data_IF_026496635850
#
_entry.id   IF_026496635850
#
_cell.length_a   1.000
_cell.length_b   1.000
_cell.length_c   1.000
_cell.angle_alpha   90.00
_cell.angle_beta   90.00
_cell.angle_gamma   90.00
#
_symmetry.space_group_name_H-M   'P 1'
#
loop_
_entity.id
_entity.type
_entity.pdbx_description
1 polymer ?
#
# COMPACT_ATOMS: atom_id res chain seq x y z
N UNK A 1 2.76 0.45 -11.43
CA UNK A 1 3.64 0.31 -12.19
C UNK A 1 5.13 0.23 -12.40
N UNK A 2 5.41 1.50 -11.06
CA UNK A 2 6.62 1.15 -10.45
C UNK A 2 7.13 0.03 -9.68
N UNK A 3 6.01 -0.28 -9.14
CA UNK A 3 6.25 -1.61 -7.96
C UNK A 3 6.32 -3.59 -8.85
N UNK A 4 5.65 -3.82 -9.89
CA UNK A 4 5.28 -4.99 -10.42
C UNK A 4 5.88 -5.30 -12.18
N UNK A 5 6.09 -6.23 -12.01
CA UNK A 5 6.28 -6.46 -13.29
C UNK A 5 4.88 -6.49 -14.68
N UNK A 6 4.87 -5.72 -15.43
CA UNK A 6 3.91 -6.09 -16.10
C UNK A 6 3.35 -4.15 -16.46
N UNK A 7 2.55 -3.50 -17.42
CA UNK A 7 1.85 -2.24 -17.60
C UNK A 7 0.80 -2.70 -16.72
N UNK A 8 0.37 -1.99 -15.83
CA UNK A 8 -0.47 -2.08 -14.62
C UNK A 8 -1.90 -1.18 -14.89
N UNK A 9 -1.24 0.23 -15.59
CA UNK A 9 -2.80 1.06 -15.78
C UNK A 9 -1.98 2.41 -16.96
N UNK A 10 -2.96 2.52 -17.49
CA UNK A 10 -2.09 3.89 -18.31
C UNK A 10 -2.60 5.07 -17.10
N UNK A 11 -1.31 5.92 -17.22
CA UNK A 11 -0.86 6.93 -16.63
C UNK A 11 -1.63 8.03 -16.77
N UNK A 12 -2.90 8.81 -16.67
CA UNK A 12 -3.71 10.04 -16.98
C UNK A 12 -2.70 11.05 -16.25
N UNK A 13 -2.33 11.79 -17.09
CA UNK A 13 -1.79 13.20 -16.63
C UNK A 13 -2.81 14.38 -16.25
N UNK A 14 -4.06 14.34 -16.78
CA UNK A 14 -4.44 15.30 -16.79
C UNK A 14 -6.31 14.93 -16.81
N UNK A 15 -6.85 13.58 -16.02
CA UNK A 15 -8.00 13.67 -15.74
C UNK A 15 -8.17 12.98 -14.75
N UNK A 16 -8.95 13.36 -13.10
CA UNK A 16 -9.35 12.48 -12.32
C UNK A 16 -10.39 11.21 -12.86
N UNK A 17 -10.25 10.38 -13.45
CA UNK A 17 -10.91 9.65 -14.38
C UNK A 17 -10.56 7.76 -13.86
N UNK A 18 -10.99 7.55 -12.18
CA UNK A 18 -11.34 6.23 -12.63
C UNK A 18 -12.50 5.84 -11.08
N UNK A 19 -13.69 6.38 -12.04
CA UNK A 19 -15.14 5.89 -11.82
C UNK A 19 -15.61 4.59 -10.86
N UNK A 20 -14.87 3.62 -11.70
CA UNK A 20 -15.15 1.87 -11.10
C UNK A 20 -14.28 1.38 -11.06
N UNK A 21 -14.10 0.46 -10.15
CA UNK A 21 -13.04 -0.36 -9.82
C UNK A 21 -12.20 -0.64 -10.30
N UNK A 22 -10.99 -0.74 -10.81
CA UNK A 22 -10.21 -1.08 -11.92
C UNK A 22 -9.46 -2.30 -11.33
N UNK A 23 -9.73 -3.55 -11.72
CA UNK A 23 -9.06 -4.74 -11.08
C UNK A 23 -7.84 -5.21 -12.47
N UNK A 24 -6.57 -5.15 -12.14
CA UNK A 24 -5.65 -6.21 -12.62
C UNK A 24 -5.00 -7.06 -12.25
N UNK A 25 -4.98 -8.17 -12.86
CA UNK A 25 -4.63 -9.22 -12.68
C UNK A 25 -3.07 -9.76 -13.08
N UNK A 26 -2.12 -9.74 -12.43
CA UNK A 26 -0.77 -10.48 -12.27
C UNK A 26 -0.64 -12.16 -12.79
N UNK A 27 -0.09 -13.11 -13.22
CA UNK A 27 0.06 -13.76 -13.07
C UNK A 27 1.33 -14.73 -13.24
N UNK A 28 2.13 -15.13 -12.11
CA UNK A 28 3.47 -16.01 -12.70
C UNK A 28 3.51 -17.22 -12.36
N UNK A 29 3.18 -18.20 -12.90
CA UNK A 29 3.42 -19.45 -12.34
C UNK A 29 1.52 -20.15 -12.15
N UNK A 30 1.77 -20.23 -10.73
CA UNK A 30 0.20 -20.99 -9.85
C UNK A 30 -0.11 -19.36 -9.17
N UNK A 31 0.76 -18.77 -8.86
CA UNK A 31 0.42 -17.41 -8.20
C UNK A 31 -0.15 -16.43 -9.18
N UNK A 32 -0.96 -15.69 -8.47
CA UNK A 32 -1.91 -14.64 -8.86
C UNK A 32 -1.89 -13.30 -7.95
N UNK A 33 -1.69 -12.07 -7.96
CA UNK A 33 -1.92 -11.09 -7.53
C UNK A 33 -2.64 -10.19 -8.37
N UNK A 34 -3.86 -9.66 -7.49
CA UNK A 34 -4.76 -8.59 -7.63
C UNK A 34 -4.70 -7.36 -7.36
N UNK A 35 -4.25 -6.55 -8.00
CA UNK A 35 -4.34 -4.88 -7.73
C UNK A 35 -5.57 -4.26 -8.00
N UNK A 36 -6.17 -3.72 -7.14
CA UNK A 36 -7.46 -2.97 -7.55
C UNK A 36 -7.11 -0.87 -7.16
N UNK A 37 -7.30 -0.68 -8.09
CA UNK A 37 -7.15 1.06 -8.20
C UNK A 37 -8.62 1.22 -8.02
N UNK A 38 -8.61 2.08 -6.67
CA UNK A 38 -9.87 2.71 -6.25
C UNK A 38 -10.01 4.34 -6.50
N UNK A 39 -10.88 4.77 -6.56
CA UNK A 39 -11.75 5.89 -6.99
C UNK A 39 -10.69 6.95 -5.60
N UNK A 40 -10.54 8.05 -6.34
CA UNK A 40 -9.44 9.31 -5.08
C UNK A 40 -10.97 9.60 -4.14
N UNK A 41 -10.35 9.43 -2.98
CA UNK A 41 -11.28 9.99 -1.74
C UNK A 41 -11.51 11.59 -2.20
N UNK A 42 -13.00 12.24 -2.33
CA UNK A 42 -13.24 13.50 -2.50
C UNK A 42 -13.14 14.19 -3.37
N UNK A 43 -13.37 13.11 -4.54
CA UNK A 43 -13.14 13.57 -5.69
C UNK A 43 -14.90 14.02 -6.31
N UNK A 44 -15.68 13.88 -5.67
CA UNK A 44 -17.47 14.33 -5.62
C UNK A 44 -17.96 13.98 -4.51
N UNK A 45 -18.12 14.92 -3.41
CA UNK A 45 -19.00 15.41 -2.13
C UNK A 45 -20.64 14.50 -3.03
N UNK A 46 -21.12 14.51 -3.75
CA UNK A 46 -22.41 14.52 -4.33
C UNK A 46 -22.57 12.77 -4.23
N UNK A 47 -21.87 11.84 -3.70
CA UNK A 47 -22.12 10.31 -4.22
C UNK A 47 -20.83 9.64 -3.29
N UNK A 48 -20.52 10.70 -2.15
CA UNK A 48 -20.19 9.71 -1.13
C UNK A 48 -20.65 8.67 -0.29
N UNK A 49 -21.80 7.92 -0.33
CA UNK A 49 -22.39 7.01 0.05
C UNK A 49 -21.97 6.06 -0.77
N UNK A 50 -22.13 6.11 -2.32
CA UNK A 50 -22.16 5.38 -2.78
C UNK A 50 -20.76 4.34 -3.15
N UNK A 51 -19.79 5.73 -2.79
CA UNK A 51 -18.40 5.39 -2.32
C UNK A 51 -18.14 4.43 -1.38
N UNK A 52 -18.84 5.07 -0.57
CA UNK A 52 -18.89 4.37 0.85
C UNK A 52 -18.98 2.47 0.87
N UNK A 53 -20.51 2.82 0.33
CA UNK A 53 -20.83 1.22 0.24
C UNK A 53 -20.35 0.67 -1.08
N UNK A 54 -19.49 0.66 -2.42
CA UNK A 54 -18.18 0.19 -2.97
C UNK A 54 -16.58 -0.27 -1.90
N UNK A 55 -16.34 0.96 -1.47
CA UNK A 55 -15.37 0.50 -0.52
C UNK A 55 -15.59 -0.79 0.68
N UNK A 56 -16.59 -0.62 0.97
CA UNK A 56 -16.85 -1.21 2.62
C UNK A 56 -16.82 -3.17 1.74
N UNK A 57 -17.34 -2.73 0.45
CA UNK A 57 -17.25 -4.43 -0.39
C UNK A 57 -16.08 -4.72 -0.42
N UNK A 58 -15.37 -3.98 -1.36
CA UNK A 58 -14.05 -4.23 -1.76
C UNK A 58 -12.77 -4.44 -0.87
N UNK A 59 -13.26 -3.65 0.46
CA UNK A 59 -11.71 -3.79 1.36
C UNK A 59 -11.85 -5.46 2.07
N UNK A 60 -13.41 -5.92 2.28
CA UNK A 60 -13.56 -7.24 2.92
C UNK A 60 -12.73 -8.24 2.13
N UNK A 61 -12.50 -7.74 1.27
CA UNK A 61 -11.83 -9.12 -0.07
C UNK A 61 -9.97 -8.96 -0.47
N UNK A 62 -9.73 -7.63 0.37
CA UNK A 62 -8.19 -7.28 -0.27
C UNK A 62 -7.18 -7.74 1.18
N UNK A 63 -6.28 -7.88 1.18
CA UNK A 63 -5.16 -8.57 2.13
C UNK A 63 -4.22 -7.31 2.90
N UNK A 64 -4.19 -5.92 1.63
CA UNK A 64 -3.55 -5.26 1.82
C UNK A 64 -4.12 -3.72 1.09
N UNK A 65 -4.12 -2.83 1.68
CA UNK A 65 -4.25 -1.75 1.09
C UNK A 65 -3.35 -0.11 1.26
N UNK A 66 -2.61 -0.11 0.55
CA UNK A 66 -2.06 1.02 0.03
C UNK A 66 -2.21 2.61 0.23
N UNK A 67 -2.34 3.44 1.22
CA UNK A 67 -3.16 4.91 1.35
C UNK A 67 -2.07 5.64 0.90
N UNK A 68 -1.88 6.40 -0.23
CA UNK A 68 -1.03 6.91 -0.93
C UNK A 68 -1.94 8.87 -0.29
N UNK A 69 -0.63 9.20 -0.24
CA UNK A 69 -0.77 10.40 0.31
C UNK A 69 0.41 11.45 -0.44
N UNK A 70 -0.02 12.95 -0.91
CA UNK A 70 1.25 13.74 -1.62
C UNK A 70 1.96 13.50 -0.32
N UNK A 71 3.61 14.00 -0.35
CA UNK A 71 4.12 14.66 0.72
C UNK A 71 3.96 16.11 0.98
N UNK A 72 3.66 16.86 0.06
CA UNK A 72 3.52 18.41 -0.04
C UNK A 72 2.11 18.87 0.40
N UNK A 73 0.96 17.99 0.26
CA UNK A 73 -0.34 18.18 0.61
C UNK A 73 -0.68 18.90 1.94
N UNK A 74 -1.76 19.69 2.25
CA UNK A 74 -2.09 19.88 3.34
C UNK A 74 -3.04 20.01 3.72
N UNK A 75 -4.18 19.49 2.84
CA UNK A 75 -5.81 19.72 3.11
C UNK A 75 -6.24 18.18 3.06
N UNK A 76 -5.92 17.38 4.26
CA UNK A 76 -6.25 15.81 4.40
C UNK A 76 -7.67 15.83 5.51
N UNK A 77 -8.20 16.80 5.67
CA UNK A 77 -9.78 16.81 6.03
C UNK A 77 -10.68 16.09 5.54
N UNK A 78 -10.56 15.58 4.31
CA UNK A 78 -11.53 14.99 3.16
C UNK A 78 -11.02 13.18 3.87
N UNK A 79 -9.82 13.25 3.94
CA UNK A 79 -9.14 11.95 3.76
C UNK A 79 -9.32 11.69 5.20
N UNK A 80 -9.28 12.37 6.59
CA UNK A 80 -9.56 12.09 7.93
C UNK A 80 -10.81 11.71 8.01
N UNK A 81 -12.10 12.27 7.49
CA UNK A 81 -13.57 11.81 7.60
C UNK A 81 -13.20 10.83 7.06
N UNK A 82 -13.16 10.50 5.83
CA UNK A 82 -13.46 8.77 5.22
C UNK A 82 -12.32 7.74 5.80
N UNK A 83 -11.72 8.19 6.23
CA UNK A 83 -10.63 7.32 7.28
C UNK A 83 -11.71 6.56 8.76
N UNK A 84 -12.25 7.72 9.15
CA UNK A 84 -12.97 8.08 10.38
C UNK A 84 -14.24 7.32 10.09
N UNK A 85 -15.16 7.33 8.94
CA UNK A 85 -16.30 6.64 8.35
C UNK A 85 -16.32 5.04 7.62
N UNK A 86 -15.19 4.92 7.53
CA UNK A 86 -14.93 3.52 5.70
C UNK A 86 -13.71 2.83 6.58
N UNK A 87 -12.91 3.70 6.54
CA UNK A 87 -11.32 2.73 6.82
C UNK A 87 -10.75 2.19 8.15
N UNK A 88 -11.53 2.80 9.19
CA UNK A 88 -11.44 2.54 10.33
C UNK A 88 -11.61 0.71 11.03
N UNK A 89 -12.40 0.09 10.62
CA UNK A 89 -12.50 -1.31 11.28
C UNK A 89 -11.43 -2.14 9.41
N UNK A 90 -10.94 -1.61 8.75
CA UNK A 90 -9.92 -2.25 8.08
C UNK A 90 -8.05 -1.51 8.65
N UNK A 91 -7.99 -0.62 9.24
CA UNK A 91 -6.48 -0.42 9.73
C UNK A 91 -5.66 -1.18 9.27
N UNK A 92 -5.85 -2.68 9.78
CA UNK A 92 -4.75 -4.00 9.78
C UNK A 92 -4.06 -4.08 8.51
N UNK A 93 -4.78 -3.76 7.35
CA UNK A 93 -4.59 -4.09 6.03
C UNK A 93 -3.97 -2.92 5.82
N UNK A 94 -3.40 -1.41 6.06
CA UNK A 94 -3.53 -0.14 5.48
C UNK A 94 -2.00 0.08 6.06
N UNK A 95 -1.26 0.42 4.82
CA UNK A 95 -0.12 0.83 4.90
C UNK A 95 0.06 2.75 4.70
N UNK A 96 0.10 3.14 5.08
CA UNK A 96 0.24 4.86 4.32
C UNK A 96 1.50 5.41 3.96
N UNK A 97 1.61 5.34 2.37
CA UNK A 97 2.50 6.00 2.22
C UNK A 97 2.70 7.28 1.51
N UNK A 98 3.61 7.93 2.10
CA UNK A 98 3.74 9.99 1.79
C UNK A 98 4.37 9.34 0.16
N UNK A 99 3.58 9.61 -0.75
CA UNK A 99 4.31 9.72 -2.38
C UNK A 99 4.82 10.80 -2.21
N UNK A 100 5.77 11.52 -3.96
CA UNK A 100 6.43 12.56 -4.23
C UNK A 100 6.96 13.31 -3.28
N UNK A 101 7.72 12.58 -2.57
CA UNK A 101 9.19 13.10 -1.42
C UNK A 101 9.83 14.01 -2.30
N UNK A 102 9.94 13.96 -3.17
CA UNK A 102 11.12 15.07 -4.15
C UNK A 102 10.49 16.46 -4.41
N UNK A 103 8.85 16.50 -3.64
CA UNK A 103 8.33 17.68 -4.00
C UNK A 103 8.36 18.17 -2.43
N UNK A 104 8.18 18.10 -1.67
CA UNK A 104 8.38 18.58 -0.09
C UNK A 104 9.18 20.03 -0.16
N UNK A 105 8.64 20.29 0.44
CA UNK A 105 9.41 21.69 0.94
C UNK A 105 10.55 21.67 1.90
N UNK A 106 11.91 21.79 1.69
CA UNK A 106 12.68 23.24 0.09
C UNK A 106 12.67 21.93 -0.93
N UNK A 107 11.35 22.31 -2.18
CA UNK A 107 11.77 20.93 -3.01
C UNK A 107 12.78 21.33 -3.91
N UNK A 108 13.55 22.49 -3.80
CA UNK A 108 14.35 23.03 -4.90
C UNK A 108 15.79 21.90 -4.40
N UNK A 109 15.90 21.71 -2.84
CA UNK A 109 17.02 20.94 -2.37
C UNK A 109 16.90 19.38 -2.91
N UNK A 110 16.07 18.85 -3.26
CA UNK A 110 16.15 17.77 -3.50
C UNK A 110 17.37 17.29 -4.70
N UNK A 111 18.58 16.08 -4.45
CA UNK A 111 19.81 15.98 -5.04
C UNK A 111 18.81 15.36 -6.21
N UNK A 112 19.21 15.44 -7.18
CA UNK A 112 18.76 14.56 -8.64
C UNK A 112 20.02 13.90 -9.12
N UNK A 113 21.02 13.78 -8.62
CA UNK A 113 21.83 13.24 -9.16
C UNK A 113 22.30 11.97 -8.30
N UNK A 114 21.77 11.94 -6.86
CA UNK A 114 21.80 10.45 -6.26
C UNK A 114 20.26 10.20 -6.01
N UNK A 115 19.22 10.90 -6.21
CA UNK A 115 17.79 10.92 -6.23
C UNK A 115 17.57 10.74 -4.70
N UNK A 116 18.12 11.71 -3.87
CA UNK A 116 17.99 11.28 -2.26
C UNK A 116 17.29 13.23 -1.93
N UNK A 117 16.72 12.60 -0.28
CA UNK A 117 16.28 14.34 -0.14
C UNK A 117 17.39 15.18 0.76
N UNK A 118 17.53 16.05 0.98
CA UNK A 118 18.22 17.18 1.42
C UNK A 118 18.09 16.58 3.28
N UNK A 119 18.79 17.58 3.76
CA UNK A 119 18.77 17.41 5.39
C UNK A 119 17.23 17.82 5.88
N UNK A 120 17.22 19.01 5.37
CA UNK A 120 15.38 19.63 5.69
C UNK A 120 14.10 18.72 4.79
N UNK A 121 14.71 18.48 3.37
CA UNK A 121 13.35 17.57 3.60
C UNK A 121 13.56 16.37 4.22
N UNK A 122 14.03 15.80 4.83
CA UNK A 122 14.10 14.37 5.41
C UNK A 122 13.15 14.91 7.23
N UNK A 123 13.58 16.14 7.01
CA UNK A 123 13.00 16.56 8.57
C UNK A 123 11.56 16.88 8.40
N UNK A 124 11.30 17.28 7.55
CA UNK A 124 10.42 17.89 6.71
C UNK A 124 9.20 16.36 6.52
N UNK A 125 9.74 15.33 5.91
CA UNK A 125 9.28 13.95 5.60
C UNK A 125 8.99 13.56 7.28
N UNK A 126 10.09 13.70 8.14
CA UNK A 126 9.50 12.88 9.51
C UNK A 126 8.49 13.55 10.06
N UNK A 127 8.49 14.92 9.72
CA UNK A 127 7.48 15.65 10.35
C UNK A 127 6.05 15.51 9.99
N UNK A 128 5.52 15.22 8.69
CA UNK A 128 4.62 14.36 8.11
C UNK A 128 4.40 13.58 8.37
N UNK A 129 4.99 12.28 8.47
CA UNK A 129 4.82 11.29 8.91
C UNK A 129 4.26 11.31 10.23
N UNK A 130 4.69 12.31 11.38
CA UNK A 130 4.33 11.93 12.53
C UNK A 130 2.93 12.75 12.55
N UNK A 131 2.48 13.87 11.66
CA UNK A 131 1.24 14.58 11.62
C UNK A 131 0.29 13.20 10.93
N UNK A 132 0.57 12.09 9.84
CA UNK A 132 0.30 11.33 9.64
C UNK A 132 -0.50 10.55 10.38
N UNK A 133 0.49 10.22 11.44
CA UNK A 133 0.11 8.72 12.56
C UNK A 133 -0.64 9.66 13.49
N UNK A 134 -0.17 10.73 14.15
CA UNK A 134 -1.37 11.76 14.88
C UNK A 134 -2.27 11.83 14.53
N UNK A 135 -3.18 11.92 13.14
CA UNK A 135 -4.41 11.98 12.53
C UNK A 135 -5.14 10.72 12.49
N UNK A 136 -4.58 9.26 12.05
CA UNK A 136 -5.08 8.58 11.52
C UNK A 136 -4.65 7.23 12.56
N UNK A 137 -3.93 7.61 13.22
CA UNK A 137 -2.97 6.28 14.09
C UNK A 137 -3.21 4.99 13.25
N UNK A 138 -2.30 4.73 12.55
CA UNK A 138 -2.09 3.44 11.43
C UNK A 138 -1.48 2.19 12.29
N UNK A 139 -1.77 1.43 12.00
CA UNK A 139 -1.17 -0.04 12.53
C UNK A 139 0.11 -0.27 11.92
N UNK A 140 0.08 0.12 10.91
CA UNK A 140 1.71 0.27 10.56
C UNK A 140 2.25 1.27 10.45
N UNK A 141 3.88 1.83 10.33
CA UNK A 141 4.53 2.80 9.73
C UNK A 141 4.17 3.20 8.47
N UNK A 142 4.02 4.66 8.36
CA UNK A 142 4.19 5.47 7.41
C UNK A 142 5.23 5.40 6.53
N UNK A 143 5.04 5.12 5.46
CA UNK A 143 6.47 5.00 5.19
C UNK A 143 6.52 6.10 3.84
N UNK A 144 7.85 6.97 3.16
CA UNK A 144 8.00 8.60 2.57
C UNK A 144 9.01 7.37 1.45
N UNK A 145 8.32 7.96 0.01
CA UNK A 145 8.84 7.45 -1.13
C UNK A 145 8.83 8.79 -2.00
N UNK A 146 9.65 8.70 -3.05
CA UNK A 146 9.79 9.51 -4.55
C UNK A 146 9.67 8.01 -5.82
N UNK A 147 8.32 7.98 -5.97
CA UNK A 147 8.12 6.83 -7.08
C UNK A 147 8.25 7.15 -8.39
N UNK A 148 8.71 8.48 -8.95
CA UNK A 148 9.54 8.96 -10.13
C UNK A 148 11.18 8.87 -9.96
N UNK A 149 11.76 9.10 -8.78
CA UNK A 149 12.86 8.97 -8.03
C UNK A 149 13.42 7.46 -8.45
N UNK A 150 12.60 6.59 -7.55
CA UNK A 150 12.78 5.56 -6.74
C UNK A 150 13.29 5.41 -5.91
N UNK A 151 13.11 6.83 -5.09
CA UNK A 151 13.80 6.67 -3.34
C UNK A 151 12.68 6.15 -2.52
N UNK A 152 13.31 5.92 -1.66
CA UNK A 152 12.35 5.18 -0.73
C UNK A 152 11.55 3.38 -0.83
N UNK A 153 11.72 3.58 -2.32
CA UNK A 153 10.84 2.41 -3.05
C UNK A 153 10.99 0.82 -2.21
N UNK A 154 12.77 0.85 -2.18
CA UNK A 154 13.00 -0.69 -1.72
C UNK A 154 12.40 -1.25 0.13
N UNK A 155 12.23 0.38 0.97
CA UNK A 155 12.31 0.31 1.92
C UNK A 155 10.66 0.31 2.49
N UNK A 156 10.34 0.56 1.78
CA UNK A 156 8.28 0.52 1.42
C UNK A 156 7.76 -0.59 1.33
N UNK A 157 8.55 -1.57 -0.05
CA UNK A 157 8.13 -2.51 -0.43
C UNK A 157 8.45 -3.95 1.12
N UNK A 158 9.44 -3.47 1.84
CA UNK A 158 10.08 -4.45 2.47
C UNK A 158 9.33 -4.42 3.76
N UNK A 159 8.06 -2.81 4.04
CA UNK A 159 7.29 -2.73 5.25
C UNK A 159 5.76 -3.67 4.50
N UNK A 160 5.51 -3.39 3.39
CA UNK A 160 4.63 -3.96 2.59
C UNK A 160 4.68 -5.18 2.70
N UNK A 161 5.61 -6.24 3.05
CA UNK A 161 5.84 -7.05 2.87
C UNK A 161 5.67 -7.88 4.31
N UNK A 162 5.77 -6.96 4.99
CA UNK A 162 5.61 -7.19 6.62
C UNK A 162 3.93 -6.93 6.79
N UNK A 163 2.93 -5.93 6.03
CA UNK A 163 2.45 -5.50 6.40
C UNK A 163 0.87 -7.23 6.01
N UNK A 164 1.64 -7.95 5.17
CA UNK A 164 0.43 -8.86 4.30
C UNK A 164 0.39 -9.91 5.18
N UNK A 165 -1.12 -10.48 4.87
CA UNK A 165 -1.04 -11.79 5.36
C UNK A 165 -0.04 -12.68 4.98
N UNK A 166 0.45 -13.71 5.80
CA UNK A 166 1.42 -14.56 5.50
C UNK A 166 1.16 -15.95 3.89
N UNK A 167 -0.25 -16.21 3.74
CA UNK A 167 -0.58 -16.39 2.54
C UNK A 167 -0.45 -15.46 1.12
N UNK A 168 0.28 -14.27 1.13
CA UNK A 168 -0.20 -13.60 0.48
C UNK A 168 1.20 -12.80 0.34
N UNK A 169 2.43 -12.94 1.08
CA UNK A 169 3.95 -13.12 1.05
C UNK A 169 4.29 -13.67 -0.37
N UNK A 170 4.02 -14.66 -0.36
CA UNK A 170 4.82 -15.24 -1.31
C UNK A 170 4.54 -15.19 -3.11
N UNK A 171 3.33 -15.08 -3.07
CA UNK A 171 2.18 -14.38 -4.63
C UNK A 171 2.85 -13.03 -4.60
N UNK A 172 3.25 -12.10 -4.23
CA UNK A 172 3.38 -10.82 -4.31
C UNK A 172 5.24 -10.74 -4.36
N UNK A 173 5.72 -11.41 -3.89
CA UNK A 173 7.32 -11.21 -4.08
C UNK A 173 7.60 -12.01 -5.32
N UNK A 174 7.31 -13.02 -6.08
CA UNK A 174 7.02 -13.45 -7.27
C UNK A 174 6.46 -12.55 -8.32
N UNK A 175 6.04 -11.19 -7.97
CA UNK A 175 5.17 -10.54 -9.23
C UNK A 175 6.07 -9.15 -9.36
N UNK A 176 6.96 -8.43 -7.90
CA UNK A 176 7.82 -7.83 -7.76
C UNK A 176 8.57 -7.56 -8.58
N UNK A 177 9.02 -6.13 -9.17
CA UNK A 177 10.15 -5.61 -10.07
C UNK A 177 11.36 -6.70 -9.78
N UNK A 178 12.03 -7.60 -10.16
CA UNK A 178 13.31 -8.10 -10.33
C UNK A 178 14.52 -7.30 -8.76
N UNK A 179 15.00 -5.89 -8.91
CA UNK A 179 15.17 -4.87 -8.64
C UNK A 179 14.83 -4.65 -6.61
N UNK A 180 13.32 -4.71 -6.49
CA UNK A 180 12.37 -4.94 -5.54
C UNK A 180 12.57 -6.36 -4.44
N UNK A 181 12.83 -7.46 -5.26
CA UNK A 181 13.33 -8.93 -5.05
C UNK A 181 14.39 -8.60 -3.88
N UNK A 182 14.36 -8.33 -2.77
CA UNK A 182 15.51 -8.07 -1.57
C UNK A 182 15.60 -9.30 -0.74
N UNK A 183 16.98 -10.07 -0.79
CA UNK A 183 17.04 -11.02 0.25
C UNK A 183 15.90 -10.70 1.55
N UNK A 184 15.77 -9.21 1.83
CA UNK A 184 14.93 -9.23 3.05
C UNK A 184 13.21 -9.46 2.48
N UNK A 185 12.64 -9.40 1.17
CA UNK A 185 11.37 -9.77 0.74
C UNK A 185 11.39 -11.45 0.27
N UNK A 186 12.75 -12.05 0.21
CA UNK A 186 12.25 -13.49 -0.32
C UNK A 186 12.52 -14.23 1.16
N UNK A 187 13.20 -13.73 2.58
CA UNK A 187 12.93 -14.36 3.46
C UNK A 187 11.88 -14.00 4.16
N UNK A 188 10.96 -13.17 4.30
CA UNK A 188 9.79 -12.68 4.76
C UNK A 188 8.84 -13.60 4.03
N UNK A 189 8.86 -13.74 2.48
CA UNK A 189 8.09 -14.49 1.88
C UNK A 189 8.26 -16.27 1.81
N UNK A 190 9.42 -16.75 2.06
CA UNK A 190 9.72 -18.17 2.70
C UNK A 190 9.24 -18.37 4.13
N UNK A 191 9.32 -17.71 5.22
CA UNK A 191 8.70 -17.71 6.41
C UNK A 191 7.34 -17.58 6.66
N UNK A 192 6.40 -16.73 5.44
CA UNK A 192 5.35 -16.27 5.62
C UNK A 192 4.88 -17.80 4.92
N UNK A 193 4.91 -18.20 3.85
CA UNK A 193 4.82 -19.56 3.25
C UNK A 193 4.88 -20.84 4.20
N UNK A 194 6.01 -20.75 4.71
CA UNK A 194 5.99 -21.79 6.25
C UNK A 194 4.79 -21.88 7.17
N UNK A 195 4.73 -20.33 7.60
CA UNK A 195 4.02 -20.19 8.73
C UNK A 195 2.17 -20.42 8.19
N UNK A 196 1.94 -20.02 6.89
CA UNK A 196 0.40 -20.68 6.43
C UNK A 196 0.28 -21.86 5.84
N UNK A 197 1.46 -22.40 5.19
CA UNK A 197 1.46 -24.23 5.32
C UNK A 197 1.02 -24.60 6.89
N UNK A 198 1.91 -24.61 8.02
CA UNK A 198 2.15 -25.25 9.32
C UNK A 198 0.20 -24.44 9.74
N UNK A 199 -0.48 -23.55 9.27
CA UNK A 199 -1.40 -23.13 10.18
C UNK A 199 -2.51 -23.73 9.59
N UNK A 200 -2.39 -24.77 7.80
CA UNK A 200 -3.11 -24.91 7.38
C UNK A 200 -3.52 -26.68 7.86
N UNK A 201 -2.06 -27.16 8.47
CA UNK A 201 -2.50 -28.42 8.91
C UNK A 201 -2.82 -28.09 10.26
N UNK A 202 -2.21 -27.40 11.07
CA UNK A 202 -3.02 -27.55 12.66
C UNK A 202 -4.80 -27.00 12.51
N UNK A 203 -5.20 -26.47 11.25
CA UNK A 203 -6.27 -26.24 11.27
C UNK A 203 -7.20 -27.12 10.79
N UNK A 204 -6.32 -28.71 9.91
CA UNK A 204 -6.72 -29.61 9.54
C UNK A 204 -7.05 -30.88 10.52
N UNK A 205 -6.19 -30.94 11.62
CA UNK A 205 -5.71 -31.97 12.64
C UNK A 205 -6.85 -31.32 13.73
N UNK A 206 -6.99 -29.68 13.70
CA UNK A 206 -8.06 -29.39 14.66
C UNK A 206 -9.66 -30.21 14.32
N UNK A 207 -9.85 -29.90 12.93
CA UNK A 207 -11.24 -30.31 12.46
C UNK A 207 -11.28 -32.01 12.58
N UNK A 208 -10.35 -32.66 12.72
CA UNK A 208 -10.12 -33.89 12.63
C UNK A 208 -10.97 -34.73 14.08
N UNK A 209 -10.66 -33.41 15.04
CA UNK A 209 -11.14 -34.44 16.36
C UNK A 209 -12.67 -33.97 16.69
N UNK A 210 -12.91 -33.59 16.27
CA UNK A 210 -14.62 -33.43 16.63
C UNK A 210 -15.57 -34.30 16.47
N UNK A 211 -15.94 -34.86 18.21
CA UNK A 211 -16.79 -35.73 17.53
C UNK A 211 -17.96 -35.87 17.32
N UNK A 212 -19.01 -36.97 16.79
CA UNK A 212 -19.79 -36.68 15.95
C UNK A 212 -21.30 -36.71 16.98
#
# INVERSE_FOLDING_TARGET
NALFHGEVSPVGDVNACTRDVLRFRLRSGRHSLVIVDLPGVGENGLRDQEYRALYRRVLSELDLVLWVIKADDRALSVDEQFWRGVMQPYQQQVLFVLNQADKIEPCHDWDTRTSTPSAQQRDNLKAKQAAITAMFRPRHPACAVSACSGWGVEEMVATMMRCLPDRATSPVATQLHGRLCTETVKSQARDGFGDAVGSAFDAAESSSFLPA
#
